data_IF_863328956913
#
_entry.id   IF_863328956913
#
_cell.length_a   1.000
_cell.length_b   1.000
_cell.length_c   1.000
_cell.angle_alpha   90.00
_cell.angle_beta   90.00
_cell.angle_gamma   90.00
#
_symmetry.space_group_name_H-M   'P 1'
#
loop_
_entity.id
_entity.type
_entity.pdbx_description
1 polymer ?
#
# COMPACT_ATOMS: atom_id res chain seq x y z
N UNK A 1 -35.83 -21.73 -25.52
CA UNK A 1 -36.52 -22.68 -25.46
C UNK A 1 -35.55 -23.13 -26.55
N UNK A 2 -34.77 -24.74 -25.97
CA UNK A 2 -34.44 -25.64 -26.92
C UNK A 2 -34.84 -27.42 -25.85
N UNK A 3 -35.67 -27.89 -26.53
CA UNK A 3 -36.38 -28.81 -25.74
C UNK A 3 -35.02 -29.87 -25.39
N UNK A 4 -35.15 -30.69 -24.20
CA UNK A 4 -34.72 -31.99 -23.90
C UNK A 4 -35.01 -33.53 -24.95
N UNK A 5 -33.94 -33.90 -25.15
CA UNK A 5 -34.41 -35.42 -25.76
C UNK A 5 -34.32 -36.14 -24.88
N UNK A 6 -35.56 -36.97 -24.68
CA UNK A 6 -35.06 -38.25 -23.80
C UNK A 6 -34.07 -39.48 -24.60
N UNK A 7 -33.99 -40.50 -24.23
CA UNK A 7 -33.09 -41.41 -24.82
C UNK A 7 -34.48 -42.51 -25.04
N UNK A 8 -34.80 -43.40 -26.07
CA UNK A 8 -35.92 -44.31 -26.65
C UNK A 8 -35.01 -45.69 -25.98
N UNK A 9 -35.47 -46.34 -25.79
CA UNK A 9 -35.12 -48.03 -25.40
C UNK A 9 -35.91 -48.58 -25.92
N UNK A 10 -35.96 -49.77 -26.86
CA UNK A 10 -36.54 -50.94 -26.32
C UNK A 10 -35.77 -51.58 -28.12
N UNK A 11 -35.03 -53.03 -28.22
CA UNK A 11 -35.63 -54.35 -27.01
C UNK A 11 -34.71 -55.02 -26.93
N UNK A 12 -34.62 -55.63 -25.93
CA UNK A 12 -34.76 -57.30 -25.63
C UNK A 12 -33.55 -58.21 -26.15
N UNK A 13 -32.25 -58.81 -25.66
CA UNK A 13 -32.45 -60.06 -25.49
C UNK A 13 -31.67 -60.27 -24.05
N UNK A 14 -31.67 -60.79 -22.80
CA UNK A 14 -30.93 -61.34 -22.24
C UNK A 14 -30.23 -60.56 -20.83
N UNK A 15 -30.64 -60.96 -19.87
CA UNK A 15 -29.41 -60.67 -18.57
C UNK A 15 -28.72 -61.74 -18.57
N UNK A 16 -27.08 -61.34 -18.68
CA UNK A 16 -26.35 -61.75 -17.70
C UNK A 16 -25.57 -60.67 -16.63
N UNK A 17 -25.54 -60.91 -15.44
CA UNK A 17 -24.85 -59.92 -14.36
C UNK A 17 -23.58 -59.98 -14.58
N UNK A 18 -23.16 -58.14 -15.11
CA UNK A 18 -21.98 -57.72 -14.10
C UNK A 18 -22.69 -55.90 -13.47
N UNK A 19 -22.68 -56.24 -11.96
CA UNK A 19 -22.59 -55.26 -11.12
C UNK A 19 -21.37 -54.54 -11.82
N UNK A 20 -20.91 -53.39 -11.94
CA UNK A 20 -19.93 -52.62 -12.39
C UNK A 20 -20.87 -51.29 -10.87
N UNK A 21 -20.68 -51.03 -9.91
CA UNK A 21 -20.79 -49.55 -9.10
C UNK A 21 -19.66 -49.10 -9.27
N UNK A 22 -19.84 -48.17 -10.57
CA UNK A 22 -18.99 -47.13 -11.06
C UNK A 22 -19.41 -45.94 -10.13
N UNK A 23 -19.07 -45.40 -9.10
CA UNK A 23 -18.50 -44.30 -8.67
C UNK A 23 -18.16 -43.27 -9.50
N UNK A 24 -19.03 -42.84 -10.32
CA UNK A 24 -19.18 -41.34 -11.08
C UNK A 24 -18.91 -40.20 -10.34
N UNK A 25 -17.54 -40.05 -10.54
CA UNK A 25 -16.75 -38.78 -10.10
C UNK A 25 -17.39 -37.63 -10.09
N UNK A 26 -16.82 -36.19 -9.75
CA UNK A 26 -17.40 -35.18 -10.16
C UNK A 26 -17.30 -34.61 -11.66
N UNK A 27 -19.01 -34.58 -11.79
CA UNK A 27 -17.92 -34.14 -13.51
C UNK A 27 -17.74 -33.01 -13.87
N UNK A 28 -17.06 -32.68 -14.81
CA UNK A 28 -16.29 -31.59 -15.07
C UNK A 28 -16.50 -30.93 -16.76
N UNK A 29 -17.31 -29.99 -16.47
CA UNK A 29 -17.11 -29.49 -17.98
C UNK A 29 -15.73 -28.77 -18.43
N UNK A 30 -15.95 -29.26 -19.90
CA UNK A 30 -14.60 -29.20 -20.72
C UNK A 30 -15.22 -28.72 -22.28
N UNK A 31 -14.71 -27.04 -22.11
CA UNK A 31 -15.28 -26.31 -23.09
C UNK A 31 -14.42 -27.38 -24.24
N UNK A 32 -15.54 -27.41 -25.42
CA UNK A 32 -14.60 -27.58 -27.08
C UNK A 32 -14.28 -26.35 -27.82
N UNK A 33 -12.77 -25.85 -27.21
CA UNK A 33 -11.75 -25.17 -27.64
C UNK A 33 -11.30 -25.44 -28.77
N UNK A 34 -10.36 -25.22 -29.76
CA UNK A 34 -9.66 -25.57 -30.92
C UNK A 34 -7.82 -25.91 -30.32
N UNK A 35 -7.50 -25.73 -29.08
CA UNK A 35 -6.49 -26.07 -28.45
C UNK A 35 -6.54 -27.21 -27.61
N UNK A 36 -8.35 -27.83 -27.74
CA UNK A 36 -8.40 -29.29 -27.12
C UNK A 36 -8.82 -29.94 -28.38
N UNK A 37 -7.81 -30.65 -28.62
CA UNK A 37 -7.83 -31.62 -29.66
C UNK A 37 -7.25 -33.43 -28.64
N UNK A 38 -8.43 -34.29 -28.89
CA UNK A 38 -8.88 -35.73 -28.42
C UNK A 38 -8.00 -36.47 -29.02
N UNK A 39 -7.29 -37.56 -29.00
CA UNK A 39 -6.83 -38.74 -29.09
C UNK A 39 -7.57 -39.90 -29.04
N UNK A 40 -8.04 -40.39 -30.27
CA UNK A 40 -8.98 -41.52 -30.08
C UNK A 40 -8.42 -43.02 -30.49
N UNK A 41 -8.57 -43.68 -29.81
CA UNK A 41 -8.28 -45.14 -30.16
C UNK A 41 -9.35 -45.86 -30.34
N UNK A 42 -9.69 -45.72 -31.77
CA UNK A 42 -10.24 -46.88 -32.26
C UNK A 42 -10.53 -48.55 -31.88
N UNK A 43 -9.43 -48.90 -31.32
CA UNK A 43 -9.10 -50.21 -31.28
C UNK A 43 -9.84 -50.68 -30.14
N UNK A 44 -10.04 -49.37 -28.86
CA UNK A 44 -10.36 -49.64 -27.60
C UNK A 44 -11.32 -49.17 -27.50
N UNK A 45 -11.78 -48.28 -28.86
CA UNK A 45 -12.88 -47.24 -28.22
C UNK A 45 -13.06 -46.30 -27.50
N UNK A 46 -11.83 -46.19 -27.20
CA UNK A 46 -11.24 -45.25 -26.15
C UNK A 46 -10.76 -43.72 -26.24
N UNK A 47 -11.30 -42.49 -25.84
CA UNK A 47 -10.89 -40.95 -26.05
C UNK A 47 -10.60 -40.47 -25.23
N UNK A 48 -9.28 -39.97 -25.22
CA UNK A 48 -8.60 -39.33 -24.13
C UNK A 48 -8.35 -38.07 -24.67
N UNK A 49 -8.50 -36.78 -23.84
CA UNK A 49 -8.81 -35.28 -23.72
C UNK A 49 -7.44 -35.09 -22.62
N UNK A 50 -6.23 -34.23 -23.45
CA UNK A 50 -5.80 -33.93 -22.25
C UNK A 50 -5.78 -32.43 -22.09
N UNK A 51 -6.38 -31.99 -21.00
CA UNK A 51 -6.81 -30.78 -20.90
C UNK A 51 -5.66 -29.42 -20.57
N UNK A 52 -6.07 -28.65 -21.57
CA UNK A 52 -4.63 -27.32 -21.13
C UNK A 52 -4.82 -26.99 -19.27
N UNK A 53 -3.43 -27.03 -18.97
CA UNK A 53 -3.26 -26.58 -17.78
C UNK A 53 -4.10 -25.11 -17.05
N UNK A 54 -4.38 -25.69 -16.00
CA UNK A 54 -5.40 -24.92 -15.30
C UNK A 54 -7.19 -24.92 -15.71
N UNK A 55 -7.33 -25.44 -16.81
CA UNK A 55 -8.75 -25.62 -17.17
C UNK A 55 -9.35 -26.80 -16.40
N UNK A 56 -8.77 -27.50 -15.77
CA UNK A 56 -9.76 -28.24 -14.71
C UNK A 56 -10.02 -27.48 -13.71
N UNK A 57 -8.92 -26.66 -13.01
CA UNK A 57 -9.20 -25.84 -12.23
C UNK A 57 -10.18 -24.67 -12.29
N UNK A 58 -10.62 -23.96 -13.02
CA UNK A 58 -11.93 -23.58 -13.30
C UNK A 58 -13.09 -24.57 -12.97
N UNK A 59 -13.36 -25.47 -12.80
CA UNK A 59 -14.17 -25.95 -12.35
C UNK A 59 -14.42 -26.52 -10.65
N UNK A 60 -13.44 -26.12 -10.28
CA UNK A 60 -12.93 -25.84 -8.76
C UNK A 60 -13.72 -25.01 -8.18
N UNK A 61 -14.89 -24.99 -7.19
CA UNK A 61 -15.56 -24.06 -6.86
C UNK A 61 -14.73 -23.85 -5.41
N UNK A 62 -14.25 -22.56 -5.43
CA UNK A 62 -13.28 -22.51 -4.27
C UNK A 62 -14.14 -21.70 -3.64
N UNK A 63 -15.57 -21.45 -3.37
CA UNK A 63 -16.58 -21.79 -2.46
C UNK A 63 -17.37 -22.46 -2.37
N UNK A 64 -17.61 -22.84 -1.43
CA UNK A 64 -18.36 -24.33 -1.07
C UNK A 64 -20.19 -23.98 -0.85
N UNK A 65 -20.25 -22.39 -0.44
CA UNK A 65 -21.31 -21.79 -0.17
C UNK A 65 -22.53 -21.74 -1.02
N UNK A 66 -23.61 -22.04 -0.81
CA UNK A 66 -25.01 -21.85 -1.54
C UNK A 66 -24.91 -20.93 -2.51
N UNK A 67 -25.84 -20.75 -3.38
CA UNK A 67 -26.26 -19.57 -4.79
C UNK A 67 -26.89 -18.69 -3.89
N UNK A 68 -27.44 -18.95 -2.81
CA UNK A 68 -28.63 -17.79 -1.76
C UNK A 68 -27.85 -17.60 -0.94
N UNK A 69 -26.70 -17.82 -0.35
CA UNK A 69 -25.38 -17.67 0.39
C UNK A 69 -24.80 -16.31 -0.18
N UNK A 70 -24.44 -16.66 -1.38
CA UNK A 70 -23.30 -15.98 -2.52
C UNK A 70 -24.19 -14.71 -2.25
N UNK A 71 -25.33 -14.98 -2.89
CA UNK A 71 -26.16 -13.70 -3.35
C UNK A 71 -26.39 -12.55 -2.09
N UNK A 72 -26.74 -13.34 -0.69
CA UNK A 72 -26.47 -12.76 -0.01
C UNK A 72 -25.75 -11.73 0.74
N UNK A 73 -24.48 -12.39 0.68
CA UNK A 73 -23.15 -11.80 1.33
C UNK A 73 -22.77 -10.45 -0.07
N UNK A 74 -22.67 -11.13 -1.16
CA UNK A 74 -22.54 -9.63 -2.51
C UNK A 74 -23.67 -8.67 -2.27
N UNK A 75 -25.19 -8.70 -2.16
CA UNK A 75 -26.32 -7.84 -1.58
C UNK A 75 -25.61 -6.97 -0.43
N UNK A 76 -25.32 -8.00 0.87
CA UNK A 76 -24.46 -7.60 2.24
C UNK A 76 -23.75 -6.17 1.58
N UNK A 77 -22.74 -6.86 0.93
CA UNK A 77 -21.23 -5.70 0.58
C UNK A 77 -21.92 -4.51 -0.12
N UNK A 78 -23.05 -5.12 -1.55
CA UNK A 78 -23.48 -3.80 -2.26
C UNK A 78 -24.09 -2.61 -1.05
N UNK A 79 -24.88 -3.42 -0.29
CA UNK A 79 -25.49 -2.28 0.85
C UNK A 79 -24.68 -1.14 1.83
N UNK A 80 -23.35 -2.19 2.32
CA UNK A 80 -22.59 -1.89 2.80
C UNK A 80 -21.64 -0.46 2.09
N UNK A 81 -21.06 -0.78 1.15
CA UNK A 81 -20.75 0.19 -0.22
C UNK A 81 -21.63 1.28 -0.76
N UNK A 82 -22.69 1.04 -0.94
CA UNK A 82 -23.84 2.51 -1.04
C UNK A 82 -23.96 3.43 0.11
N UNK A 83 -23.77 2.65 1.41
CA UNK A 83 -23.97 3.15 2.85
C UNK A 83 -22.75 4.53 2.57
N UNK A 84 -21.46 3.73 2.53
CA UNK A 84 -20.02 4.32 2.51
C UNK A 84 -20.52 5.52 1.29
N UNK A 85 -20.32 4.88 0.31
CA UNK A 85 -20.81 5.94 -1.22
C UNK A 85 -21.75 7.31 -1.03
N UNK A 86 -22.61 7.30 -0.15
CA UNK A 86 -23.45 7.87 0.74
C UNK A 86 -22.97 9.14 1.71
N UNK A 87 -21.89 8.48 2.67
CA UNK A 87 -21.46 9.16 3.42
C UNK A 87 -20.28 10.22 2.94
N UNK A 88 -20.07 9.39 2.05
CA UNK A 88 -18.38 10.01 0.94
C UNK A 88 -19.09 11.22 0.33
N UNK A 89 -20.10 11.09 -0.57
CA UNK A 89 -20.94 12.11 -0.95
C UNK A 89 -21.13 13.40 -0.06
N UNK A 90 -21.44 12.83 0.99
CA UNK A 90 -22.02 13.78 1.91
C UNK A 90 -20.98 14.99 2.46
N UNK A 91 -19.38 14.24 2.83
CA UNK A 91 -18.37 14.68 3.13
C UNK A 91 -17.96 16.20 1.98
N UNK A 92 -17.83 15.74 0.53
CA UNK A 92 -17.49 15.92 -0.05
C UNK A 92 -18.39 17.06 -0.84
N UNK A 93 -19.77 17.10 -0.58
CA UNK A 93 -20.55 18.55 0.00
C UNK A 93 -20.78 19.42 0.57
N UNK A 94 -19.90 19.15 1.77
CA UNK A 94 -19.78 20.07 2.84
C UNK A 94 -18.07 20.70 2.89
N UNK A 95 -17.58 20.35 1.76
CA UNK A 95 -16.61 20.99 1.14
C UNK A 95 -16.60 21.06 0.31
N UNK A 96 -17.90 21.71 -0.59
CA UNK A 96 -18.27 22.10 -1.96
C UNK A 96 -17.70 21.93 -2.96
N UNK A 97 -17.65 20.22 -3.09
CA UNK A 97 -16.57 19.65 -4.19
C UNK A 97 -17.75 18.35 -4.94
N UNK A 98 -19.48 19.40 -5.23
CA UNK A 98 -20.58 18.46 -5.65
C UNK A 98 -20.45 18.31 -7.48
N UNK A 99 -19.39 18.89 -7.70
CA UNK A 99 -19.05 18.93 -9.28
C UNK A 99 -18.80 17.65 -9.56
N UNK A 100 -17.78 16.87 -9.13
CA UNK A 100 -17.24 15.82 -8.86
C UNK A 100 -18.43 14.55 -9.05
N UNK A 101 -19.21 14.79 -8.52
CA UNK A 101 -20.40 14.17 -8.59
C UNK A 101 -20.87 13.90 -10.50
N UNK A 102 -21.05 14.88 -11.63
CA UNK A 102 -21.20 15.26 -12.44
C UNK A 102 -20.97 14.16 -13.21
N UNK A 103 -19.96 13.36 -13.07
CA UNK A 103 -19.69 12.19 -13.96
C UNK A 103 -20.28 11.07 -14.07
N UNK A 104 -21.45 10.82 -12.81
CA UNK A 104 -22.24 10.14 -12.90
C UNK A 104 -23.07 9.97 -13.93
N UNK A 105 -23.52 11.30 -14.59
CA UNK A 105 -24.87 11.48 -15.32
C UNK A 105 -24.22 11.24 -16.94
N UNK A 106 -23.06 11.01 -17.07
CA UNK A 106 -22.73 10.82 -18.36
C UNK A 106 -21.85 9.47 -18.61
N UNK A 107 -21.38 9.10 -17.60
CA UNK A 107 -20.52 7.34 -17.82
C UNK A 107 -21.21 6.42 -17.82
N UNK A 108 -21.06 5.50 -18.50
CA UNK A 108 -21.07 3.92 -18.89
C UNK A 108 -21.15 3.44 -17.06
N UNK A 109 -21.53 1.95 -16.92
CA UNK A 109 -21.89 1.44 -15.49
C UNK A 109 -20.58 1.05 -15.12
N UNK A 110 -19.16 0.56 -15.54
CA UNK A 110 -18.09 0.84 -15.44
C UNK A 110 -17.81 2.17 -14.79
N UNK A 111 -17.68 3.09 -15.17
CA UNK A 111 -17.04 4.14 -15.42
C UNK A 111 -17.68 4.95 -14.15
N UNK A 112 -18.98 4.92 -13.65
CA UNK A 112 -19.75 5.24 -12.34
C UNK A 112 -18.93 4.47 -11.67
N UNK A 113 -18.77 3.25 -11.59
CA UNK A 113 -17.98 2.33 -10.44
C UNK A 113 -16.65 2.49 -10.43
N UNK A 114 -16.02 3.16 -11.15
CA UNK A 114 -15.00 3.73 -10.66
C UNK A 114 -15.18 4.68 -10.23
N UNK A 115 -15.42 5.65 -10.36
CA UNK A 115 -15.65 7.44 -9.85
C UNK A 115 -16.40 7.12 -8.45
N UNK A 116 -17.11 6.09 -8.21
CA UNK A 116 -17.46 5.79 -6.71
C UNK A 116 -17.15 5.34 -6.12
N UNK A 117 -16.07 4.09 -6.46
CA UNK A 117 -14.82 3.71 -5.97
C UNK A 117 -13.93 4.45 -5.19
N UNK A 118 -13.28 5.38 -6.59
CA UNK A 118 -12.84 6.78 -6.00
C UNK A 118 -13.55 7.96 -4.63
N UNK A 119 -14.68 8.08 -4.88
CA UNK A 119 -14.97 8.58 -4.12
C UNK A 119 -15.22 8.11 -2.79
N UNK A 120 -15.68 7.05 -2.81
CA UNK A 120 -15.18 6.09 -1.21
C UNK A 120 -13.52 5.99 -0.43
N UNK A 121 -13.45 6.18 -1.52
CA UNK A 121 -11.57 5.56 -1.21
C UNK A 121 -11.00 7.47 -0.63
N UNK A 122 -11.51 8.46 -1.48
CA UNK A 122 -10.82 9.65 -0.83
C UNK A 122 -10.87 9.54 0.92
N UNK A 123 -9.55 10.26 1.28
CA UNK A 123 -9.52 10.32 2.78
C UNK A 123 -9.74 11.69 2.88
N UNK A 124 -11.33 11.85 3.06
CA UNK A 124 -11.90 13.06 3.72
C UNK A 124 -11.21 13.87 4.90
N UNK A 125 -10.76 13.36 5.76
CA UNK A 125 -10.17 13.65 6.74
C UNK A 125 -8.85 15.03 6.55
N UNK A 126 -8.05 13.68 5.80
CA UNK A 126 -6.78 14.38 4.88
C UNK A 126 -7.14 15.59 4.36
N UNK A 127 -7.76 15.42 3.20
CA UNK A 127 -8.06 16.60 2.40
C UNK A 127 -8.59 17.63 3.28
N UNK A 128 -9.65 17.88 4.19
CA UNK A 128 -10.02 18.88 4.73
C UNK A 128 -8.84 19.39 5.50
N UNK A 129 -8.12 18.71 5.89
CA UNK A 129 -6.53 19.28 6.98
C UNK A 129 -5.66 20.33 5.42
N UNK A 130 -5.74 19.41 4.72
CA UNK A 130 -4.96 19.98 3.31
C UNK A 130 -5.13 21.30 2.92
N UNK A 131 -6.56 21.45 2.60
CA UNK A 131 -7.06 22.47 2.06
C UNK A 131 -6.97 23.30 3.73
N UNK A 132 -7.31 22.76 4.78
CA UNK A 132 -7.26 24.17 5.68
C UNK A 132 -5.57 25.23 5.93
N UNK A 133 -4.88 23.68 6.02
CA UNK A 133 -3.55 24.37 5.62
C UNK A 133 -2.77 25.11 4.40
N UNK A 134 -3.66 25.02 3.08
CA UNK A 134 -2.95 25.79 2.15
C UNK A 134 -3.68 27.20 2.65
N UNK A 135 -4.71 27.80 3.15
CA UNK A 135 -4.95 29.07 3.27
C UNK A 135 -4.41 29.52 4.67
N UNK A 136 -4.19 28.82 5.23
CA UNK A 136 -3.04 29.31 6.23
C UNK A 136 -1.83 29.38 5.97
N UNK A 137 -1.59 28.90 4.98
CA UNK A 137 0.57 28.34 4.63
C UNK A 137 0.83 29.60 3.96
N UNK A 138 1.03 31.06 4.24
CA UNK A 138 1.90 31.82 3.55
C UNK A 138 3.18 31.79 4.26
N UNK A 139 3.41 30.99 5.25
CA UNK A 139 5.06 31.08 5.61
C UNK A 139 5.12 29.94 5.74
N UNK A 140 6.69 29.56 4.81
CA UNK A 140 7.80 28.58 4.78
C UNK A 140 7.91 27.79 5.74
N UNK A 141 7.46 26.82 6.25
CA UNK A 141 7.95 25.90 7.16
C UNK A 141 8.85 24.77 6.50
N UNK A 142 9.97 24.89 6.65
CA UNK A 142 10.97 23.75 6.21
C UNK A 142 11.08 22.99 6.51
N UNK A 143 11.20 21.68 5.78
CA UNK A 143 11.73 19.99 6.41
C UNK A 143 12.87 20.34 7.63
N UNK A 144 14.04 21.29 7.00
CA UNK A 144 15.46 21.91 7.73
C UNK A 144 14.89 22.10 8.92
N UNK A 145 13.52 22.94 9.51
CA UNK A 145 13.17 23.30 10.95
C UNK A 145 12.80 22.77 11.72
N UNK A 146 12.16 21.54 11.12
CA UNK A 146 11.44 20.03 12.11
C UNK A 146 13.32 18.85 12.35
N UNK A 147 13.97 19.25 11.33
CA UNK A 147 15.33 18.79 11.41
C UNK A 147 16.35 19.50 12.23
N UNK A 148 16.28 20.74 12.00
CA UNK A 148 16.67 21.99 12.92
C UNK A 148 16.60 21.43 14.58
N UNK A 149 15.24 21.13 15.12
CA UNK A 149 14.95 20.54 16.27
C UNK A 149 15.84 19.85 16.74
N UNK A 150 15.72 18.61 16.15
CA UNK A 150 16.39 17.02 16.36
C UNK A 150 17.97 17.17 16.52
N UNK A 151 18.78 18.71 16.73
CA UNK A 151 19.72 19.21 17.10
C UNK A 151 20.01 19.58 18.42
N UNK A 152 19.06 19.85 18.75
CA UNK A 152 18.32 20.37 20.43
C UNK A 152 18.02 19.24 21.25
N UNK A 153 17.92 17.92 20.60
CA UNK A 153 17.35 16.44 21.17
C UNK A 153 18.60 15.99 21.98
N UNK A 154 18.31 15.51 23.41
CA UNK A 154 18.94 15.23 24.20
C UNK A 154 19.82 14.28 24.71
N UNK A 155 19.04 13.22 23.49
CA UNK A 155 18.83 11.87 23.95
C UNK A 155 19.54 11.66 22.41
N UNK A 156 20.76 11.75 21.95
CA UNK A 156 21.58 11.37 20.76
C UNK A 156 22.38 10.76 20.98
N UNK A 157 22.51 9.60 20.08
CA UNK A 157 23.58 8.61 19.96
C UNK A 157 24.40 9.09 18.45
N UNK A 158 25.51 8.92 18.45
CA UNK A 158 26.51 8.91 17.20
C UNK A 158 26.78 7.55 17.05
N UNK A 159 26.80 7.13 16.05
CA UNK A 159 27.90 5.73 15.58
C UNK A 159 28.38 5.64 14.05
N UNK A 160 29.45 4.89 14.07
CA UNK A 160 30.22 4.61 12.39
C UNK A 160 29.05 4.05 11.89
N UNK A 161 29.67 4.44 10.51
CA UNK A 161 28.91 3.74 9.17
C UNK A 161 29.46 1.94 9.30
N UNK A 162 30.85 2.14 9.68
CA UNK A 162 31.32 0.58 10.15
C UNK A 162 31.17 -0.19 11.06
N UNK A 163 29.87 0.01 11.76
CA UNK A 163 29.05 -0.57 12.79
C UNK A 163 28.29 -1.17 12.11
N UNK A 164 27.61 -1.01 10.72
CA UNK A 164 26.58 -1.97 10.19
C UNK A 164 27.11 -2.70 9.60
N UNK A 165 28.74 -3.55 9.41
CA UNK A 165 28.19 -4.49 8.94
C UNK A 165 28.30 -5.71 9.55
N UNK A 166 28.15 -6.83 8.38
CA UNK A 166 27.37 -8.03 8.94
C UNK A 166 27.95 -8.73 10.65
N UNK A 167 28.94 -8.90 10.27
CA UNK A 167 30.17 -8.97 11.78
C UNK A 167 30.47 -8.02 13.29
N UNK A 168 29.42 -7.27 13.27
CA UNK A 168 29.57 -6.27 14.58
C UNK A 168 30.21 -6.92 15.76
N UNK A 169 30.90 -7.60 16.02
CA UNK A 169 31.66 -7.79 17.19
C UNK A 169 31.63 -7.20 18.79
N UNK A 170 31.03 -7.74 19.73
CA UNK A 170 31.35 -6.54 21.02
C UNK A 170 32.48 -5.15 21.30
N UNK A 171 33.75 -5.42 20.60
CA UNK A 171 34.82 -4.89 20.34
C UNK A 171 34.68 -4.01 19.47
N UNK A 172 33.75 -3.59 18.44
CA UNK A 172 33.29 -2.51 17.74
C UNK A 172 32.05 -1.72 17.72
N UNK A 173 31.11 -2.31 18.82
CA UNK A 173 29.81 -1.55 19.27
C UNK A 173 30.29 -1.13 20.43
N UNK A 174 31.19 -2.17 21.29
CA UNK A 174 31.72 -0.96 22.79
C UNK A 174 30.38 -0.95 24.12
N UNK A 175 30.01 -0.18 24.62
CA UNK A 175 29.01 0.23 25.44
C UNK A 175 27.56 0.19 24.86
N UNK A 176 27.41 0.24 23.66
CA UNK A 176 26.33 0.09 22.62
C UNK A 176 25.47 -1.30 22.42
N UNK A 177 26.82 -2.03 22.40
CA UNK A 177 26.02 -3.55 22.34
C UNK A 177 25.52 -3.88 23.32
N UNK A 178 25.19 -3.43 24.63
CA UNK A 178 23.84 -4.11 25.17
C UNK A 178 22.34 -3.26 24.91
N UNK A 179 22.11 -2.26 23.63
CA UNK A 179 21.30 -1.76 23.08
C UNK A 179 20.97 -2.38 21.92
N UNK A 180 22.00 -3.37 21.51
CA UNK A 180 21.60 -3.85 20.37
C UNK A 180 20.81 -5.38 20.70
N UNK A 181 21.09 -6.30 21.87
CA UNK A 181 21.12 -6.95 22.58
C UNK A 181 19.78 -6.91 23.33
N UNK A 182 19.42 -5.85 23.83
CA UNK A 182 18.30 -5.56 23.60
C UNK A 182 16.92 -5.51 23.07
N UNK A 183 17.41 -5.00 21.86
CA UNK A 183 16.65 -4.83 20.53
C UNK A 183 15.71 -6.36 20.35
N UNK A 184 17.94 -7.15 19.71
CA UNK A 184 17.02 -8.24 19.60
C UNK A 184 16.60 -9.13 20.03
N UNK A 185 16.06 -9.01 21.08
CA UNK A 185 15.32 -9.56 22.63
C UNK A 185 13.63 -9.21 22.36
N UNK A 186 13.64 -7.88 21.80
CA UNK A 186 12.48 -7.30 21.73
C UNK A 186 11.88 -8.30 20.10
N UNK A 187 12.85 -7.96 19.08
CA UNK A 187 12.40 -8.58 17.76
C UNK A 187 11.82 -10.31 17.86
N UNK A 188 13.46 -10.74 18.20
CA UNK A 188 12.99 -12.14 18.78
C UNK A 188 11.35 -12.52 19.59
N UNK A 189 11.03 -11.91 20.25
CA UNK A 189 9.79 -12.27 21.16
C UNK A 189 8.73 -11.20 20.66
N UNK A 190 9.08 -11.29 19.11
CA UNK A 190 7.31 -10.96 18.23
C UNK A 190 7.32 -9.09 18.43
N UNK A 191 7.84 -8.12 19.63
CA UNK A 191 7.41 -7.17 19.84
C UNK A 191 7.32 -6.06 19.00
N UNK A 192 8.16 -6.35 17.61
CA UNK A 192 8.33 -5.34 16.81
C UNK A 192 7.80 -5.57 15.10
N UNK A 193 7.31 -4.25 14.52
CA UNK A 193 6.66 -4.81 13.43
C UNK A 193 7.47 -3.93 12.96
N UNK A 194 7.49 -3.82 11.03
CA UNK A 194 8.22 -3.30 10.06
C UNK A 194 7.34 -2.61 9.50
N UNK A 195 7.41 -1.46 8.72
CA UNK A 195 6.75 -1.11 7.63
C UNK A 195 7.76 -0.31 6.86
N UNK A 196 7.73 -1.03 5.33
CA UNK A 196 8.05 -0.65 3.94
C UNK A 196 7.57 0.58 3.59
N UNK A 197 7.98 1.97 3.43
CA UNK A 197 7.12 2.60 2.10
C UNK A 197 8.01 2.68 0.89
N UNK A 198 7.60 1.96 0.01
CA UNK A 198 8.22 2.20 -1.64
C UNK A 198 7.72 3.08 -2.48
N UNK A 199 6.77 4.27 -1.80
CA UNK A 199 6.43 5.11 -2.45
C UNK A 199 6.87 5.91 -3.28
N UNK A 200 8.42 6.35 -3.16
CA UNK A 200 9.09 7.63 -3.18
C UNK A 200 10.01 7.25 -4.71
N UNK A 201 9.96 6.15 -4.82
CA UNK A 201 10.76 5.53 -6.19
C UNK A 201 10.62 6.14 -7.57
N UNK A 202 9.72 6.58 -8.14
CA UNK A 202 9.42 7.10 -9.47
C UNK A 202 9.61 8.60 -9.78
N UNK A 203 9.81 9.56 -8.37
CA UNK A 203 9.82 10.84 -8.84
C UNK A 203 11.16 11.11 -8.78
N UNK A 204 11.69 10.37 -8.20
CA UNK A 204 13.57 10.69 -8.41
C UNK A 204 14.55 10.91 -9.46
N UNK A 205 13.64 11.21 -10.34
CA UNK A 205 14.03 10.88 -12.06
C UNK A 205 13.28 12.12 -12.91
N UNK A 206 12.17 12.45 -12.56
CA UNK A 206 11.19 13.13 -13.51
C UNK A 206 11.11 14.89 -12.98
N UNK A 207 11.94 14.94 -12.23
CA UNK A 207 11.61 17.08 -12.22
C UNK A 207 12.93 17.87 -12.65
N UNK A 208 13.42 17.56 -13.57
CA UNK A 208 14.16 18.32 -14.32
C UNK A 208 14.40 18.01 -15.67
N UNK A 209 13.89 16.84 -16.27
CA UNK A 209 14.46 16.35 -17.79
C UNK A 209 12.83 16.19 -18.38
N UNK A 210 11.87 17.25 -18.88
CA UNK A 210 10.49 17.09 -20.00
C UNK A 210 11.12 17.09 -21.54
N UNK A 211 12.84 16.26 -21.42
CA UNK A 211 13.28 16.01 -22.53
C UNK A 211 13.07 14.34 -23.22
N UNK A 212 12.97 13.35 -22.75
CA UNK A 212 12.68 12.31 -23.51
C UNK A 212 11.72 10.84 -22.77
N UNK A 213 10.80 11.46 -23.68
CA UNK A 213 9.22 10.35 -23.79
C UNK A 213 9.94 9.12 -24.91
N UNK A 214 10.99 8.50 -24.28
CA UNK A 214 10.54 7.21 -25.85
C UNK A 214 11.22 5.93 -24.60
N UNK A 215 10.23 4.92 -24.77
CA UNK A 215 10.48 3.28 -24.40
C UNK A 215 11.87 3.17 -24.02
N UNK A 216 11.39 2.45 -22.84
CA UNK A 216 12.18 1.02 -21.98
C UNK A 216 11.24 0.60 -20.95
N UNK A 217 10.87 -0.72 -21.29
CA UNK A 217 10.62 -1.53 -20.10
C UNK A 217 11.57 -1.42 -19.04
N UNK A 218 11.13 -1.26 -18.12
CA UNK A 218 11.23 -0.91 -16.46
C UNK A 218 10.54 -2.00 -15.64
N UNK A 219 10.47 -2.83 -16.04
CA UNK A 219 8.95 -3.75 -15.12
C UNK A 219 10.21 -4.36 -14.12
N UNK A 220 11.59 -4.65 -14.30
CA UNK A 220 11.91 -5.29 -12.90
C UNK A 220 13.36 -4.87 -12.50
N UNK A 221 13.77 -3.47 -12.23
CA UNK A 221 14.58 -3.01 -11.58
C UNK A 221 14.88 -2.87 -10.13
N UNK A 222 13.15 -2.77 -9.49
CA UNK A 222 13.33 -1.97 -8.01
C UNK A 222 12.76 -3.63 -7.38
N UNK A 223 11.87 -4.28 -7.83
CA UNK A 223 11.45 -5.41 -7.32
C UNK A 223 12.79 -6.55 -6.95
N UNK A 224 13.86 -6.44 -7.93
CA UNK A 224 15.10 -7.29 -7.72
C UNK A 224 15.64 -6.44 -6.72
N UNK A 225 15.87 -5.32 -6.47
CA UNK A 225 16.53 -4.08 -5.48
C UNK A 225 16.15 -4.55 -4.10
N UNK A 226 14.40 -4.61 -3.90
CA UNK A 226 13.73 -5.36 -2.85
C UNK A 226 13.89 -6.55 -2.47
N UNK A 227 14.07 -7.55 -3.91
CA UNK A 227 14.25 -8.73 -3.55
C UNK A 227 15.38 -9.39 -3.29
N UNK A 228 16.83 -8.61 -3.41
CA UNK A 228 18.15 -8.81 -2.72
C UNK A 228 18.21 -8.31 -1.47
N UNK A 229 17.78 -7.50 -0.80
CA UNK A 229 17.53 -6.80 0.26
C UNK A 229 16.91 -7.72 1.10
N UNK A 230 15.68 -8.34 0.99
CA UNK A 230 14.96 -9.07 1.58
C UNK A 230 15.66 -10.35 1.61
N UNK A 231 16.47 -10.84 0.59
CA UNK A 231 17.03 -12.40 0.41
C UNK A 231 18.60 -12.46 1.27
N UNK A 232 18.54 -10.55 1.75
CA UNK A 232 20.14 -10.73 2.70
C UNK A 232 20.12 -10.78 3.85
N UNK A 233 20.00 -11.91 4.75
CA UNK A 233 19.99 -11.46 6.31
C UNK A 233 20.78 -10.89 7.07
N UNK A 234 22.24 -10.29 6.40
CA UNK A 234 22.85 -9.67 7.17
C UNK A 234 22.27 -8.15 6.75
N UNK A 235 21.92 -8.04 5.90
CA UNK A 235 21.54 -6.38 5.54
C UNK A 235 20.05 -5.84 7.03
N UNK A 236 18.78 -6.60 6.34
CA UNK A 236 18.18 -6.89 6.95
C UNK A 236 17.87 -7.88 7.92
N UNK A 237 16.72 -7.96 8.53
CA UNK A 237 16.49 -8.65 9.90
C UNK A 237 16.79 -10.32 9.63
N UNK A 238 16.90 -11.02 10.41
CA UNK A 238 17.47 -12.39 10.16
C UNK A 238 16.41 -12.98 9.95
N UNK A 239 16.31 -14.14 8.88
CA UNK A 239 15.19 -14.93 8.54
C UNK A 239 14.94 -15.56 9.44
N UNK A 240 15.24 -16.31 11.07
CA UNK A 240 14.95 -16.57 12.27
C UNK A 240 13.68 -15.58 12.94
N UNK A 241 13.53 -14.63 12.78
CA UNK A 241 12.41 -13.93 13.33
C UNK A 241 11.57 -13.53 12.67
N UNK A 242 11.72 -13.45 11.05
CA UNK A 242 10.74 -12.91 9.82
C UNK A 242 9.20 -13.69 10.63
N UNK A 243 9.24 -14.89 10.73
CA UNK A 243 7.93 -15.74 10.80
C UNK A 243 7.13 -15.04 12.22
N UNK A 244 7.68 -14.20 13.14
CA UNK A 244 6.91 -13.76 14.32
C UNK A 244 7.06 -11.85 13.81
N UNK A 245 7.40 -11.19 13.03
CA UNK A 245 7.73 -9.89 12.63
C UNK A 245 6.32 -9.36 11.56
N UNK A 246 5.35 -8.95 12.11
CA UNK A 246 4.63 -8.25 11.57
C UNK A 246 5.60 -7.05 10.10
N UNK A 247 4.95 -7.08 8.99
CA UNK A 247 5.39 -6.79 7.57
C UNK A 247 4.01 -5.64 6.99
N UNK A 248 4.35 -4.43 7.29
CA UNK A 248 3.74 -3.14 6.07
C UNK A 248 4.24 -3.00 5.16
N UNK A 249 3.85 -3.23 3.67
CA UNK A 249 3.92 -2.88 2.41
C UNK A 249 3.34 -2.07 2.11
N UNK A 250 4.06 -0.99 1.70
CA UNK A 250 3.53 0.46 1.25
C UNK A 250 3.93 0.62 -0.41
N UNK A 251 3.08 0.76 -1.25
CA UNK A 251 3.68 1.06 -2.53
C UNK A 251 2.70 1.60 -3.86
N UNK A 252 2.76 2.00 -4.78
CA UNK A 252 2.00 2.78 -5.83
C UNK A 252 1.01 1.59 -5.91
N UNK A 253 -0.42 1.68 -6.72
CA UNK A 253 -1.43 1.39 -7.02
C UNK A 253 -1.10 0.40 -7.73
N UNK A 254 -0.34 0.39 -9.00
CA UNK A 254 -0.24 -0.05 -10.10
C UNK A 254 1.24 -1.36 -9.81
N UNK A 255 1.53 -1.49 -8.95
CA UNK A 255 2.78 -2.19 -8.14
C UNK A 255 2.49 -3.22 -7.58
N UNK A 256 1.23 -2.88 -6.23
CA UNK A 256 0.66 -3.71 -5.31
C UNK A 256 1.05 -5.40 -6.25
N UNK A 257 0.31 -5.58 -7.22
CA UNK A 257 0.11 -6.94 -8.02
C UNK A 257 1.73 -7.59 -7.99
N UNK A 258 2.77 -6.71 -8.24
CA UNK A 258 3.46 -7.56 -8.86
C UNK A 258 4.55 -7.94 -7.52
N UNK A 259 4.16 -6.96 -6.42
CA UNK A 259 4.57 -7.53 -4.86
C UNK A 259 4.52 -8.50 -4.43
N UNK A 260 2.85 -8.46 -4.19
CA UNK A 260 2.52 -9.83 -3.79
C UNK A 260 2.44 -11.13 -4.52
N UNK A 261 2.83 -10.89 -5.99
CA UNK A 261 3.14 -12.03 -6.75
C UNK A 261 4.86 -12.06 -6.35
N UNK A 262 5.91 -11.79 -6.12
CA UNK A 262 7.33 -11.68 -5.58
C UNK A 262 7.38 -12.19 -4.14
N UNK A 263 6.18 -11.61 -3.37
CA UNK A 263 6.17 -12.66 -1.99
C UNK A 263 5.98 -13.56 -1.99
N UNK A 264 4.72 -13.87 -2.72
CA UNK A 264 4.37 -15.30 -2.98
C UNK A 264 4.98 -16.42 -3.78
N UNK A 265 5.69 -15.81 -4.13
CA UNK A 265 7.09 -16.76 -5.51
C UNK A 265 8.44 -16.85 -4.61
N UNK A 266 8.22 -16.15 -3.60
CA UNK A 266 9.58 -16.26 -2.61
C UNK A 266 9.49 -16.49 -1.10
N UNK A 267 7.86 -17.79 -1.04
CA UNK A 267 7.59 -18.26 0.37
C UNK A 267 7.59 -16.92 1.09
N UNK A 268 7.05 -15.53 0.89
CA UNK A 268 6.86 -14.45 1.53
C UNK A 268 8.37 -14.47 2.36
N UNK A 269 8.87 -14.85 1.97
CA UNK A 269 10.86 -14.35 2.16
C UNK A 269 10.99 -14.63 3.95
N UNK A 270 10.15 -15.63 4.48
CA UNK A 270 10.40 -16.43 6.05
C UNK A 270 9.49 -16.03 6.63
N UNK A 271 8.78 -14.58 5.84
CA UNK A 271 7.82 -14.34 6.94
C UNK A 271 6.37 -14.86 6.83
N UNK A 272 5.02 -14.20 8.09
CA UNK A 272 3.91 -15.29 7.57
C UNK A 272 3.23 -14.66 7.09
N UNK A 273 2.52 -14.93 6.51
CA UNK A 273 1.96 -14.53 5.27
C UNK A 273 0.40 -13.68 5.70
N UNK A 274 -0.02 -14.40 6.89
CA UNK A 274 -1.10 -13.60 7.85
C UNK A 274 -0.89 -12.03 7.62
N UNK A 275 0.58 -12.00 8.54
CA UNK A 275 1.10 -11.12 9.23
C UNK A 275 1.61 -10.28 7.95
N UNK A 276 1.63 -10.34 6.79
CA UNK A 276 2.09 -9.06 5.43
C UNK A 276 1.06 -8.40 4.79
N UNK A 277 1.24 -7.16 5.43
CA UNK A 277 0.59 -6.43 4.56
C UNK A 277 0.48 -5.79 3.19
N UNK A 278 -0.70 -5.42 2.56
CA UNK A 278 -0.07 -4.55 1.07
C UNK A 278 -0.92 -3.64 1.01
N UNK A 279 -0.58 -2.17 1.60
CA UNK A 279 -1.19 -1.34 1.17
C UNK A 279 -0.73 -0.54 0.37
N UNK A 280 -1.93 0.45 -0.77
CA UNK A 280 -1.81 1.23 -1.43
C UNK A 280 -1.00 2.94 -0.91
N UNK A 281 -0.35 3.50 -1.30
CA UNK A 281 -0.32 4.78 -1.08
C UNK A 281 -1.26 5.87 -0.87
N UNK A 282 -0.93 6.37 -0.20
CA UNK A 282 -1.93 7.46 0.30
C UNK A 282 -2.15 8.59 -0.88
N UNK A 283 -3.43 9.05 -1.57
CA UNK A 283 -3.56 9.75 -2.77
C UNK A 283 -4.64 10.58 -2.35
N UNK A 284 -4.33 12.13 -2.16
CA UNK A 284 -5.47 13.26 -2.37
C UNK A 284 -5.76 13.84 -3.50
N UNK A 285 -6.97 14.33 -3.91
CA UNK A 285 -7.30 14.85 -4.87
C UNK A 285 -6.29 16.33 -5.39
N UNK A 286 -6.04 16.33 -6.31
CA UNK A 286 -5.86 17.87 -7.01
C UNK A 286 -6.56 18.39 -7.02
N UNK A 287 -6.14 19.88 -6.53
CA UNK A 287 -7.56 20.72 -6.42
C UNK A 287 -6.66 22.08 -7.44
N UNK A 288 -7.82 22.92 -7.56
CA UNK A 288 -7.53 24.31 -8.58
C UNK A 288 -6.59 25.04 -7.62
N UNK A 289 -5.88 25.77 -8.19
CA UNK A 289 -4.97 26.76 -7.36
C UNK A 289 -6.61 27.90 -7.71
N UNK A 290 -7.27 27.94 -8.69
CA UNK A 290 -8.10 29.00 -8.62
C UNK A 290 -8.81 28.77 -7.21
N UNK A 291 -9.38 30.20 -6.54
CA UNK A 291 -10.03 30.00 -5.95
C UNK A 291 -11.93 30.29 -6.66
N UNK A 292 -12.86 29.09 -7.05
CA UNK A 292 -13.85 29.34 -7.12
C UNK A 292 -14.65 29.59 -6.01
N UNK A 293 -15.38 30.58 -5.73
CA UNK A 293 -16.47 30.50 -4.57
C UNK A 293 -15.66 30.45 -3.16
N UNK A 294 -14.44 31.00 -3.30
CA UNK A 294 -13.83 30.92 -2.09
C UNK A 294 -13.04 29.67 -1.23
N UNK A 295 -13.42 28.40 -2.48
CA UNK A 295 -13.03 27.28 -2.36
C UNK A 295 -12.14 26.92 -3.43
N UNK A 296 -10.91 26.04 -3.15
CA UNK A 296 -10.13 24.95 -4.15
C UNK A 296 -11.20 23.99 -4.40
N UNK A 297 -11.20 23.68 -6.16
CA UNK A 297 -12.52 22.62 -6.66
C UNK A 297 -11.28 21.74 -6.98
N UNK A 298 -11.67 20.20 -6.70
CA UNK A 298 -11.01 18.78 -7.16
C UNK A 298 -10.96 19.06 -8.68
N UNK A 299 -9.51 18.84 -9.25
CA UNK A 299 -9.71 18.74 -10.61
C UNK A 299 -10.04 17.31 -10.71
N UNK A 300 -10.90 16.63 -12.42
CA UNK A 300 -11.21 15.42 -12.66
C UNK A 300 -9.89 15.23 -14.10
N UNK A 301 -9.78 14.04 -13.58
CA UNK A 301 -8.70 13.53 -15.06
C UNK A 301 -9.85 13.24 -16.11
N UNK A 302 -10.35 12.99 -15.55
CA UNK A 302 -11.66 13.11 -17.10
C UNK A 302 -13.57 12.95 -15.87
N UNK A 303 -14.38 12.66 -17.00
CA UNK A 303 -15.03 12.92 -16.28
C UNK A 303 -16.04 11.86 -15.62
N UNK A 304 -15.24 10.70 -15.24
CA UNK A 304 -15.18 9.45 -14.41
C UNK A 304 -14.16 9.36 -13.24
N UNK A 305 -13.30 10.07 -13.38
CA UNK A 305 -11.90 10.00 -13.00
C UNK A 305 -11.44 11.26 -12.06
N UNK A 306 -11.15 11.38 -10.83
CA UNK A 306 -11.07 12.27 -9.77
C UNK A 306 -9.38 11.89 -10.19
N UNK A 307 -8.49 13.31 -10.33
CA UNK A 307 -7.46 13.46 -10.54
C UNK A 307 -6.84 13.64 -9.10
N UNK A 308 -5.74 12.74 -8.89
CA UNK A 308 -4.98 12.32 -7.74
C UNK A 308 -3.34 12.30 -7.82
N UNK A 309 -2.61 12.82 -6.87
CA UNK A 309 -2.00 13.20 -6.66
C UNK A 309 -1.07 12.35 -5.39
N UNK A 310 0.07 11.57 -5.12
CA UNK A 310 0.52 11.13 -3.95
C UNK A 310 0.76 12.38 -2.80
N UNK A 311 0.19 11.74 -1.61
CA UNK A 311 0.51 12.43 -0.37
C UNK A 311 2.18 12.67 0.00
N UNK A 312 2.87 11.61 -0.57
CA UNK A 312 4.39 11.26 0.18
C UNK A 312 4.24 10.71 1.51
N UNK A 313 5.65 10.61 2.14
CA UNK A 313 5.65 9.65 3.37
C UNK A 313 4.47 10.08 4.55
N UNK A 314 4.55 11.37 4.75
CA UNK A 314 3.30 11.56 5.72
C UNK A 314 2.34 10.52 5.90
N UNK A 315 1.68 10.41 4.58
CA UNK A 315 0.60 9.97 4.65
C UNK A 315 0.65 8.41 4.94
N UNK A 316 1.69 7.62 5.50
CA UNK A 316 2.07 6.07 6.23
C UNK A 316 1.50 6.24 7.66
N UNK A 317 1.11 7.44 8.36
CA UNK A 317 0.73 7.72 9.72
C UNK A 317 -1.16 7.25 9.37
N UNK A 318 -1.55 7.89 8.65
CA UNK A 318 -3.11 7.88 7.85
C UNK A 318 -3.57 6.41 7.22
N UNK A 319 -2.36 5.88 6.48
CA UNK A 319 -2.43 4.46 5.98
C UNK A 319 -2.30 3.18 7.68
N UNK A 320 -1.41 3.63 8.35
CA UNK A 320 -1.82 2.67 9.84
C UNK A 320 -2.65 2.52 10.30
N UNK A 321 -3.73 4.01 10.11
CA UNK A 321 -4.83 4.14 11.15
C UNK A 321 -6.04 3.18 10.27
N UNK A 322 -6.19 2.85 8.71
CA UNK A 322 -6.87 2.19 8.10
C UNK A 322 -6.78 1.26 8.60
N UNK A 323 -8.04 0.30 8.50
CA UNK A 323 -8.44 -1.04 8.96
C UNK A 323 -8.01 -1.39 9.94
N UNK A 324 -7.37 -0.52 11.24
CA UNK A 324 -7.24 -0.85 12.16
C UNK A 324 -6.30 -1.80 12.22
N UNK A 325 -4.88 -1.49 11.84
CA UNK A 325 -3.55 -2.11 11.73
C UNK A 325 -2.85 -1.80 12.99
N UNK A 326 -2.75 -0.90 13.74
CA UNK A 326 -2.54 -0.62 14.31
C UNK A 326 -2.97 -1.22 15.90
N UNK A 327 -4.08 -1.09 16.05
CA UNK A 327 -5.14 -1.57 16.84
C UNK A 327 -4.76 -3.41 16.69
N UNK A 328 -4.34 -4.21 16.07
CA UNK A 328 -3.92 -5.32 15.76
C UNK A 328 -2.76 -5.46 16.18
N UNK A 329 -1.92 -4.88 15.10
CA UNK A 329 -0.76 -4.81 16.00
C UNK A 329 -0.31 -4.99 17.32
N UNK A 330 -0.89 -4.26 17.86
CA UNK A 330 -1.03 -3.78 19.29
C UNK A 330 -1.74 -5.37 19.95
N UNK A 331 -2.60 -5.81 19.33
CA UNK A 331 -3.64 -6.68 20.10
C UNK A 331 -2.35 -8.22 19.50
N UNK A 332 -1.69 -8.25 18.71
CA UNK A 332 -0.44 -9.49 18.70
C UNK A 332 0.63 -9.09 19.45
N UNK A 333 0.68 -8.00 20.09
CA UNK A 333 2.04 -7.97 21.21
C UNK A 333 2.70 -6.99 20.44
N UNK A 334 2.61 -6.90 19.58
CA UNK A 334 3.90 -5.50 19.46
C UNK A 334 3.61 -4.15 19.94
N UNK A 335 5.35 -3.77 20.37
CA UNK A 335 5.62 -2.75 21.18
C UNK A 335 5.99 -0.98 20.47
N UNK A 336 6.33 -1.25 19.30
CA UNK A 336 7.00 -0.67 18.30
C UNK A 336 7.40 -1.40 16.93
N UNK A 337 7.16 0.42 16.13
CA UNK A 337 6.52 -0.25 14.63
C UNK A 337 7.98 0.81 14.24
N UNK A 338 8.69 -0.11 12.93
CA UNK A 338 10.12 0.96 12.84
C UNK A 338 9.41 1.10 11.07
N UNK A 339 9.58 2.35 11.00
CA UNK A 339 8.92 2.73 9.30
C UNK A 339 10.04 3.17 8.42
N UNK A 340 10.24 2.53 7.47
CA UNK A 340 11.60 3.06 6.90
C UNK A 340 11.12 3.18 5.35
N UNK A 341 12.01 3.96 4.53
CA UNK A 341 11.75 4.53 2.95
C UNK A 341 13.72 4.81 2.94
N UNK A 342 13.83 4.16 1.02
CA UNK A 342 14.77 4.17 0.37
C UNK A 342 15.91 3.04 1.30
N UNK A 343 16.10 2.62 -0.36
CA UNK A 343 17.64 1.61 0.17
C UNK A 343 18.40 1.82 1.03
N UNK A 344 19.05 2.84 1.27
CA UNK A 344 19.88 3.14 2.55
C UNK A 344 19.44 3.15 3.43
N UNK A 345 18.15 3.31 3.79
CA UNK A 345 18.14 3.39 4.96
C UNK A 345 17.60 1.52 5.99
N UNK A 346 16.63 1.29 4.42
CA UNK A 346 16.42 -0.19 4.90
C UNK A 346 17.33 -1.06 4.95
N UNK A 347 18.67 -1.06 4.01
CA UNK A 347 19.72 -2.22 4.04
C UNK A 347 20.80 -1.99 5.59
N UNK A 348 20.65 -0.08 6.21
CA UNK A 348 21.42 0.13 7.57
C UNK A 348 20.14 0.25 8.51
N UNK A 349 19.10 -0.73 8.64
CA UNK A 349 18.29 -0.93 8.95
C UNK A 349 18.79 -1.25 10.09
N UNK A 350 18.97 -0.79 11.28
CA UNK A 350 20.04 -1.15 12.91
C UNK A 350 19.16 -1.44 13.82
N UNK A 351 19.22 -2.40 14.50
CA UNK A 351 18.29 -2.47 15.96
C UNK A 351 18.64 -1.77 17.23
N UNK A 352 19.68 -1.18 16.70
CA UNK A 352 20.16 -0.16 17.57
C UNK A 352 19.59 1.26 17.85
N UNK A 353 19.18 1.36 16.73
CA UNK A 353 18.01 2.79 17.09
C UNK A 353 16.27 2.09 18.16
N UNK A 354 16.18 0.85 17.61
CA UNK A 354 15.43 0.58 18.88
C UNK A 354 15.28 0.32 19.90
N UNK A 355 16.87 -0.12 20.14
CA UNK A 355 17.54 -0.48 21.46
C UNK A 355 17.79 0.60 22.44
N UNK A 356 18.04 1.97 21.62
CA UNK A 356 17.99 3.25 22.15
C UNK A 356 16.61 4.26 22.81
N UNK A 357 15.57 3.53 21.85
CA UNK A 357 14.21 4.19 21.67
C UNK A 357 13.56 3.31 23.17
N UNK A 358 13.54 2.14 23.66
CA UNK A 358 13.57 1.39 24.43
C UNK A 358 14.21 1.91 26.05
N UNK A 359 15.37 1.57 25.96
CA UNK A 359 16.07 2.24 26.92
C UNK A 359 16.03 3.91 27.52
N UNK A 360 15.62 4.69 26.54
CA UNK A 360 15.35 5.77 26.89
C UNK A 360 13.71 6.68 27.30
N UNK A 361 12.82 4.96 27.08
CA UNK A 361 11.77 5.26 27.30
C UNK A 361 10.74 6.71 26.09
N UNK A 362 11.67 6.34 24.96
CA UNK A 362 11.05 7.51 24.07
C UNK A 362 10.12 7.12 23.00
N UNK A 363 9.28 8.14 22.59
CA UNK A 363 7.76 8.00 22.01
C UNK A 363 8.42 7.54 20.39
N UNK A 364 9.67 8.28 19.90
CA UNK A 364 9.91 8.53 18.62
C UNK A 364 11.53 8.27 18.74
N UNK A 365 12.15 7.72 17.76
CA UNK A 365 13.01 7.77 17.60
C UNK A 365 13.58 7.73 15.69
N UNK A 366 14.53 8.31 15.30
CA UNK A 366 15.01 8.77 14.20
C UNK A 366 16.39 8.45 13.97
N UNK A 367 16.40 7.77 12.53
CA UNK A 367 18.14 7.37 11.91
C UNK A 367 18.08 8.56 11.41
N UNK A 368 19.65 9.20 11.15
CA UNK A 368 19.70 10.00 10.32
C UNK A 368 21.75 10.22 9.67
N UNK A 369 22.19 9.98 8.22
CA UNK A 369 23.14 10.51 7.91
C UNK A 369 23.76 11.56 8.34
N UNK A 370 25.13 11.99 8.67
CA UNK A 370 25.97 13.07 8.90
C UNK A 370 25.66 13.22 7.51
N UNK A 371 25.96 14.52 7.16
CA UNK A 371 25.76 15.28 5.21
C UNK A 371 24.58 15.13 4.88
N UNK A 372 23.53 14.61 5.10
CA UNK A 372 22.48 14.50 4.68
C UNK A 372 21.48 15.72 4.67
N UNK A 373 22.03 16.68 3.70
CA UNK A 373 21.35 17.95 3.33
C UNK A 373 19.62 17.59 3.21
N UNK A 374 19.70 16.98 2.53
CA UNK A 374 18.18 15.97 1.44
C UNK A 374 17.60 15.23 2.51
N UNK A 375 16.67 15.31 3.17
CA UNK A 375 15.69 14.62 3.62
C UNK A 375 15.12 13.76 2.72
N UNK A 376 15.02 14.39 1.47
CA UNK A 376 14.71 13.30 0.27
C UNK A 376 15.56 11.79 -0.12
N UNK A 377 16.29 11.81 0.90
CA UNK A 377 17.45 10.68 0.88
C UNK A 377 16.94 9.16 1.09
N UNK A 378 15.51 9.61 1.68
CA UNK A 378 14.65 8.47 2.74
C UNK A 378 14.86 8.80 4.29
N UNK A 379 14.40 7.83 5.34
CA UNK A 379 14.08 7.87 6.70
C UNK A 379 14.18 6.52 7.05
N UNK A 380 14.88 6.60 8.62
CA UNK A 380 14.26 5.34 9.22
C UNK A 380 13.50 5.70 10.58
N UNK A 381 12.48 5.48 11.04
CA UNK A 381 11.59 6.22 12.20
C UNK A 381 11.64 5.02 13.05
N UNK A 382 11.43 4.68 14.42
CA UNK A 382 10.81 3.51 15.28
C UNK A 382 9.49 4.77 16.38
N UNK A 383 9.20 4.27 15.80
CA UNK A 383 7.53 4.54 17.19
C UNK A 383 7.16 3.50 18.00
N UNK A 384 6.94 3.96 19.21
CA UNK A 384 5.96 3.47 20.61
C UNK A 384 4.58 2.90 19.63
N UNK A 385 4.33 1.69 19.98
CA UNK A 385 2.70 1.42 19.58
C UNK A 385 1.87 2.35 19.78
N UNK A 386 2.13 3.19 21.40
CA UNK A 386 0.98 4.09 21.86
C UNK A 386 1.41 5.19 21.40
N UNK A 387 2.63 5.85 21.21
CA UNK A 387 2.61 7.02 19.93
C UNK A 387 1.69 7.01 18.84
N UNK A 388 2.25 5.59 18.38
CA UNK A 388 1.51 5.63 16.94
C UNK A 388 -0.05 5.98 17.19
N UNK A 389 -0.41 5.22 17.83
CA UNK A 389 -2.06 5.50 18.57
C UNK A 389 -2.44 6.18 18.44
N UNK A 390 -1.59 7.50 19.10
CA UNK A 390 -1.83 9.04 19.26
C UNK A 390 -1.73 9.28 18.29
N UNK A 391 -0.69 9.09 17.29
CA UNK A 391 -0.67 9.73 16.12
C UNK A 391 -1.47 9.51 15.06
N UNK A 392 -2.51 8.50 15.14
CA UNK A 392 -3.01 8.16 14.00
C UNK A 392 -4.43 8.82 14.59
N UNK A 393 -5.00 9.37 15.62
CA UNK A 393 -6.14 10.09 16.55
C UNK A 393 -6.01 11.90 16.39
N UNK A 394 -4.75 12.00 15.85
CA UNK A 394 -3.89 13.55 15.89
C UNK A 394 -3.93 13.87 14.00
N UNK A 395 -4.13 13.32 13.15
CA UNK A 395 -4.30 13.78 12.07
C UNK A 395 -4.40 14.92 11.62
N UNK A 396 -4.90 16.03 12.35
CA UNK A 396 -5.15 17.07 12.28
C UNK A 396 -3.94 18.36 12.53
N UNK A 397 -2.92 17.76 13.30
CA UNK A 397 -1.59 18.22 13.53
C UNK A 397 -1.21 17.74 12.30
N UNK A 398 -1.10 17.12 11.09
CA UNK A 398 -0.08 16.99 10.35
C UNK A 398 -0.10 17.98 9.50
N UNK A 399 0.83 18.65 9.30
CA UNK A 399 1.23 19.67 8.05
C UNK A 399 1.02 19.23 6.68
N UNK A 400 0.34 19.95 6.34
CA UNK A 400 0.50 19.71 4.67
C UNK A 400 0.93 20.67 3.75
N UNK A 401 1.56 20.87 2.63
CA UNK A 401 1.97 22.01 1.83
C UNK A 401 1.65 21.63 0.35
N UNK A 402 1.25 22.75 -0.48
CA UNK A 402 0.64 22.57 -1.56
C UNK A 402 1.61 22.87 -2.19
N UNK A 403 1.88 22.33 -3.18
CA UNK A 403 3.18 22.40 -4.37
C UNK A 403 2.06 22.68 -5.59
N UNK A 404 2.68 23.96 -6.32
CA UNK A 404 2.05 24.33 -7.55
C UNK A 404 2.40 23.86 -8.64
N UNK A 405 1.42 23.02 -9.03
CA UNK A 405 2.15 22.09 -10.47
C UNK A 405 0.93 22.55 -11.55
N UNK A 406 1.49 22.46 -12.66
CA UNK A 406 0.33 22.42 -14.11
C UNK A 406 0.16 21.03 -14.24
N UNK A 407 -1.54 20.91 -14.14
CA UNK A 407 -1.96 19.54 -14.41
C UNK A 407 -3.07 19.69 -15.51
N UNK A 408 -3.17 19.38 -16.74
CA UNK A 408 -4.07 18.68 -17.23
C UNK A 408 -5.33 18.27 -16.91
N UNK A 409 -6.79 18.50 -17.02
CA UNK A 409 -7.81 18.17 -16.70
C UNK A 409 -8.96 18.22 -17.32
N UNK A 410 -10.35 17.94 -17.20
CA UNK A 410 -11.61 18.36 -17.70
C UNK A 410 -12.32 19.09 -16.73
N UNK A 411 -13.08 19.45 -17.37
CA UNK A 411 -14.01 20.53 -16.70
C UNK A 411 -15.22 20.60 -17.25
N UNK A 412 -16.22 20.96 -16.76
CA UNK A 412 -17.82 20.88 -17.56
C UNK A 412 -17.91 22.33 -17.47
N UNK A 413 -18.07 22.61 -19.05
CA UNK A 413 -18.31 24.38 -19.54
C UNK A 413 -19.71 24.19 -20.42
N UNK A 414 -20.85 24.94 -19.87
CA UNK A 414 -22.06 24.88 -20.57
C UNK A 414 -22.47 23.26 -20.92
N UNK A 415 -22.56 22.22 -20.02
CA UNK A 415 -23.04 20.83 -20.13
C UNK A 415 -21.83 20.23 -21.41
N UNK A 416 -20.99 20.57 -21.72
CA UNK A 416 -20.08 19.58 -22.46
C UNK A 416 -18.55 20.08 -21.63
N UNK A 417 -18.00 18.55 -21.40
CA UNK A 417 -16.51 18.47 -21.02
C UNK A 417 -15.18 18.74 -21.80
N UNK A 418 -14.80 19.61 -21.40
CA UNK A 418 -14.06 20.20 -22.13
C UNK A 418 -12.35 20.11 -21.68
N UNK A 419 -11.30 19.60 -22.19
CA UNK A 419 -9.97 19.11 -22.00
C UNK A 419 -8.89 20.68 -21.56
N UNK A 420 -8.20 20.85 -20.86
CA UNK A 420 -8.10 22.01 -20.04
C UNK A 420 -6.43 21.48 -19.90
N UNK A 421 -5.65 22.53 -20.95
CA UNK A 421 -3.96 22.07 -20.90
C UNK A 421 -3.04 23.50 -20.53
N UNK A 422 -2.73 23.41 -18.75
CA UNK A 422 -2.18 24.80 -18.73
C UNK A 422 -0.61 24.98 -19.25
N UNK A 423 -0.66 25.89 -19.20
CA UNK A 423 1.04 26.75 -19.68
C UNK A 423 2.01 26.83 -18.39
N UNK A 424 1.02 27.17 -17.52
CA UNK A 424 1.47 27.53 -16.14
C UNK A 424 0.74 26.81 -14.83
N UNK A 425 1.39 26.50 -13.98
CA UNK A 425 0.62 26.03 -12.15
C UNK A 425 -0.80 26.59 -12.26
N UNK A 426 -2.02 25.72 -12.22
CA UNK A 426 -3.12 26.05 -12.37
C UNK A 426 -3.75 24.90 -10.97
N UNK A 427 -3.04 24.14 -10.67
CA UNK A 427 -3.38 23.23 -9.51
C UNK A 427 -2.25 23.22 -8.03
N UNK A 428 -2.88 22.85 -7.30
CA UNK A 428 -2.04 22.39 -5.87
C UNK A 428 -1.80 20.77 -5.56
N UNK A 429 -0.94 20.06 -5.81
CA UNK A 429 -0.91 19.22 -5.12
C UNK A 429 -0.36 19.02 -3.86
N UNK A 430 -1.05 18.38 -2.88
CA UNK A 430 -0.63 18.08 -1.44
C UNK A 430 0.43 17.26 -1.01
N UNK A 431 1.28 17.87 -0.26
CA UNK A 431 2.19 16.81 -0.18
C UNK A 431 2.75 17.20 1.56
N UNK A 432 2.60 15.91 2.25
CA UNK A 432 3.30 15.67 3.66
C UNK A 432 5.03 14.88 3.91
N UNK A 433 5.31 15.61 4.66
CA UNK A 433 6.23 14.28 5.10
C UNK A 433 5.76 13.74 6.34
N UNK A 434 6.52 12.54 6.75
CA UNK A 434 6.60 11.69 8.26
C UNK A 434 7.10 12.75 9.30
N UNK A 435 8.26 13.53 8.51
CA UNK A 435 8.80 14.51 9.76
C UNK A 435 7.87 15.20 10.26
N UNK A 436 6.63 15.63 9.81
CA UNK A 436 5.45 16.24 10.11
C UNK A 436 5.10 15.69 11.76
N UNK A 437 5.21 14.19 12.09
CA UNK A 437 4.51 14.41 13.20
C UNK A 437 5.27 14.36 14.65
N UNK A 438 6.61 15.37 14.35
CA UNK A 438 7.35 15.44 15.48
C UNK A 438 6.80 16.95 16.25
N UNK A 439 5.62 17.51 15.52
CA UNK A 439 4.97 18.40 15.99
C UNK A 439 4.09 18.18 17.00
N UNK A 440 3.53 17.03 17.23
CA UNK A 440 3.43 16.19 17.89
C UNK A 440 3.57 15.65 19.25
N UNK A 441 4.99 15.64 19.37
CA UNK A 441 6.01 14.79 20.19
C UNK A 441 6.53 15.93 20.91
N UNK A 442 7.07 15.88 22.10
CA UNK A 442 7.96 16.83 22.63
C UNK A 442 9.69 16.62 22.97
N UNK A 443 10.44 17.27 22.35
CA UNK A 443 11.81 16.81 22.70
C UNK A 443 12.42 15.93 23.33
N UNK A 444 12.03 16.28 24.79
CA UNK A 444 12.56 15.21 26.01
C UNK A 444 11.93 13.37 25.62
N UNK A 445 10.89 13.21 24.63
CA UNK A 445 10.53 11.69 24.53
C UNK A 445 11.36 11.91 22.85
N UNK A 446 12.10 12.23 22.18
CA UNK A 446 12.77 12.23 21.17
C UNK A 446 13.76 11.52 21.38
N UNK A 447 14.86 10.54 20.47
CA UNK A 447 15.83 9.84 20.39
C UNK A 447 16.44 10.31 18.90
N UNK A 448 17.43 10.57 18.77
CA UNK A 448 18.22 10.74 17.18
C UNK A 448 19.35 10.03 17.48
N UNK A 449 19.40 8.88 16.42
CA UNK A 449 20.49 7.80 16.09
C UNK A 449 21.44 8.68 15.04
N UNK A 450 22.56 9.00 14.82
CA UNK A 450 23.36 10.15 13.82
C UNK A 450 24.38 9.01 13.63
N UNK A 451 24.44 9.13 12.73
CA UNK A 451 25.22 7.80 11.36
C UNK A 451 26.41 8.29 11.37
N UNK A 452 27.54 8.62 11.08
CA UNK A 452 29.15 9.23 10.83
C UNK A 452 29.78 8.46 9.93
N UNK A 453 30.40 9.08 9.08
CA UNK A 453 31.49 7.87 7.95
C UNK A 453 32.47 7.56 8.65
#
# INVERSE_FOLDING_TARGET
MLKSAEPMLNGSEELSSLAEAGDSGPLVWVPFVKEIVPNVDMNRREMLITPPKGLLELNVHSDERSKKERRQLEWKERKRFQKRLIAAKKKLSEMEQQHVFHGFRFGEKSQASLLADQIVSVNSKLLQQALENVEIASKRWTITESLAGTKLVRNRLRISEKCFTPSTSEEKLGTNFTLQEKALQLISKGKVAVVLDMSDHKNRGKEYDLSLSSSTSRENSETSSLQMLLCDDERFVKAEYRSSMPLVLISPADEIISMKKLFSSNNYFGFDPEKVWFLEEERLPVVSSLLEQNRHKILMKSPWEILQSPVGSGGVISLLSSDNIVENLAQNGVEYIQVCNGERYISRSSPLLLGLVNEKEAEIGIQMFEHSEDVEEGFSMVFSIDTMKKLTRQIHKFQFYAIAKPNSHVELVEKKWVHVEPSSPNSYEFYSTIFSCLNACSLDKLCVMEITE
#
